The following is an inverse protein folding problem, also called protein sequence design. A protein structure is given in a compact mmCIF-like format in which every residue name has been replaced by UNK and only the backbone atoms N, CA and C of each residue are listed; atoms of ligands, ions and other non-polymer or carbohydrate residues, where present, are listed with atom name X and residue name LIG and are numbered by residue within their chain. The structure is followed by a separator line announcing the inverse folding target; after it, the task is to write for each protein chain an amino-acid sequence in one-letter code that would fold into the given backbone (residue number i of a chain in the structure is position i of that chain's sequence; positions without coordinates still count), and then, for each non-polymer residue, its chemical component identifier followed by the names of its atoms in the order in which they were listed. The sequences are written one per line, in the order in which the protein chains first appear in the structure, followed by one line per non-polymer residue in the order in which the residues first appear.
data_IF_929451131056
#
_entry.id   IF_929451131056
#
_cell.length_a   1.000
_cell.length_b   1.000
_cell.length_c   1.000
_cell.angle_alpha   90.00
_cell.angle_beta   90.00
_cell.angle_gamma   90.00
#
_symmetry.space_group_name_H-M   'P 1'
#
loop_
_entity.id
_entity.type
_entity.pdbx_description
1 polymer ?
#
# COMPACT_ATOMS: atom_id res chain seq x y z
N UNK A 1 11.31 1.87 37.14
CA UNK A 1 11.19 -0.21 37.49
C UNK A 1 12.09 -0.34 36.25
N UNK A 2 13.28 -1.33 35.99
CA UNK A 2 13.75 -2.11 35.29
C UNK A 2 12.94 -3.31 35.52
N UNK A 3 11.82 -3.70 34.08
CA UNK A 3 11.10 -4.51 33.80
C UNK A 3 11.62 -5.97 33.99
N UNK A 4 12.74 -6.04 34.20
CA UNK A 4 13.43 -7.69 34.22
C UNK A 4 13.58 -8.46 32.92
N UNK A 5 13.55 -7.19 31.75
CA UNK A 5 13.99 -7.94 30.44
C UNK A 5 15.53 -8.32 30.15
N UNK A 6 15.34 -9.16 29.85
CA UNK A 6 17.46 -9.87 29.61
C UNK A 6 17.04 -9.82 27.75
N UNK A 7 17.91 -8.75 27.21
CA UNK A 7 17.71 -8.97 25.63
C UNK A 7 19.22 -9.45 25.35
N UNK A 8 19.07 -10.78 24.27
CA UNK A 8 20.37 -11.66 23.76
C UNK A 8 20.13 -10.89 21.90
N UNK A 9 21.59 -10.54 21.96
CA UNK A 9 21.74 -10.23 20.37
C UNK A 9 21.95 -11.57 19.65
N UNK A 10 21.32 -12.14 18.85
CA UNK A 10 22.24 -13.23 17.60
C UNK A 10 22.27 -12.85 16.67
N UNK A 11 24.15 -12.85 16.11
CA UNK A 11 24.38 -12.78 14.58
C UNK A 11 24.68 -14.20 13.64
N UNK A 12 23.96 -14.04 12.81
CA UNK A 12 23.61 -14.47 12.20
C UNK A 12 25.59 -15.47 11.05
N UNK A 13 25.58 -13.72 11.26
CA UNK A 13 27.20 -13.96 9.87
C UNK A 13 28.38 -13.52 11.14
N UNK A 14 28.04 -14.16 12.16
CA UNK A 14 29.66 -13.94 13.51
C UNK A 14 30.69 -14.79 12.82
N UNK A 15 31.55 -14.72 12.92
CA UNK A 15 33.19 -15.11 12.51
C UNK A 15 33.38 -16.18 13.71
N UNK A 16 33.11 -16.48 14.85
CA UNK A 16 33.38 -17.03 16.00
C UNK A 16 32.63 -18.51 16.38
N UNK A 17 32.45 -19.31 15.28
CA UNK A 17 31.72 -20.67 15.56
C UNK A 17 32.64 -21.34 16.73
N UNK A 18 33.32 -21.44 16.65
CA UNK A 18 34.33 -21.89 18.23
C UNK A 18 33.62 -21.50 19.97
N UNK A 19 33.54 -20.30 19.79
CA UNK A 19 32.84 -19.56 21.05
C UNK A 19 31.23 -19.86 21.64
N UNK A 20 30.42 -20.60 20.24
CA UNK A 20 28.93 -21.00 20.60
C UNK A 20 28.68 -22.44 20.19
N UNK A 21 27.54 -23.06 20.53
CA UNK A 21 27.24 -24.31 20.13
C UNK A 21 26.98 -24.61 18.85
N UNK A 22 27.25 -25.66 18.27
CA UNK A 22 27.52 -25.96 16.48
C UNK A 22 25.89 -26.13 16.69
N UNK A 23 24.66 -26.42 17.15
CA UNK A 23 23.21 -26.37 17.29
C UNK A 23 22.91 -24.96 17.05
N UNK A 24 23.81 -24.19 17.66
CA UNK A 24 23.14 -22.49 17.56
C UNK A 24 23.98 -22.02 16.40
N UNK A 25 24.76 -22.35 15.85
CA UNK A 25 25.56 -21.80 14.30
C UNK A 25 24.70 -22.66 13.54
N UNK A 26 24.03 -23.12 13.52
CA UNK A 26 23.20 -24.68 12.86
C UNK A 26 22.00 -23.80 12.79
N UNK A 27 21.31 -23.29 13.26
CA UNK A 27 19.98 -22.92 13.77
C UNK A 27 20.30 -21.40 13.27
N UNK A 28 21.52 -21.05 13.46
CA UNK A 28 21.64 -19.16 12.80
C UNK A 28 21.37 -19.53 11.23
N UNK A 29 21.91 -20.22 10.80
CA UNK A 29 22.31 -20.37 9.17
C UNK A 29 20.86 -21.10 8.53
N UNK A 30 20.23 -21.95 9.31
CA UNK A 30 18.94 -21.86 8.81
C UNK A 30 17.92 -20.85 8.39
N UNK A 31 18.25 -19.90 9.75
CA UNK A 31 17.05 -18.57 9.67
C UNK A 31 17.68 -17.56 8.38
N UNK A 32 18.39 -18.19 7.92
CA UNK A 32 18.77 -17.10 7.21
C UNK A 32 18.01 -17.39 6.01
N UNK A 33 18.36 -18.87 5.29
CA UNK A 33 18.09 -19.30 4.41
C UNK A 33 16.86 -20.20 4.44
N UNK A 34 16.56 -20.73 5.17
CA UNK A 34 14.99 -22.00 5.95
C UNK A 34 15.35 -23.34 4.93
N UNK A 35 16.32 -23.18 4.45
CA UNK A 35 16.71 -24.19 3.17
C UNK A 35 16.34 -26.00 4.14
N UNK A 36 15.70 -26.68 3.76
CA UNK A 36 14.80 -27.89 3.51
C UNK A 36 15.99 -28.88 3.89
N UNK A 37 16.48 -28.97 2.91
CA UNK A 37 17.76 -29.68 3.31
C UNK A 37 19.06 -29.53 4.24
N UNK A 38 19.22 -28.56 4.58
CA UNK A 38 19.65 -28.46 5.72
C UNK A 38 18.94 -28.41 7.02
N UNK A 39 17.93 -28.24 6.97
CA UNK A 39 16.85 -28.92 7.97
C UNK A 39 16.73 -30.47 8.49
N UNK A 40 16.62 -31.20 7.18
CA UNK A 40 16.64 -32.86 7.19
C UNK A 40 17.99 -33.10 7.56
N UNK A 41 18.65 -32.76 6.87
CA UNK A 41 20.44 -33.63 7.39
C UNK A 41 20.89 -32.99 8.13
N UNK A 42 20.21 -32.31 9.02
CA UNK A 42 20.66 -31.66 10.28
C UNK A 42 21.06 -32.66 11.14
N UNK A 43 21.70 -32.99 12.42
CA UNK A 43 21.73 -33.27 13.58
C UNK A 43 20.69 -32.95 15.13
N UNK A 44 20.53 -31.62 14.58
CA UNK A 44 19.64 -30.66 15.73
C UNK A 44 18.34 -31.23 15.57
N UNK A 45 17.62 -32.39 16.75
CA UNK A 45 16.71 -32.57 16.66
C UNK A 45 15.78 -31.21 16.67
N UNK A 46 15.60 -30.01 17.41
CA UNK A 46 15.43 -29.16 17.98
C UNK A 46 14.74 -28.30 16.68
N UNK A 47 15.94 -28.56 15.41
CA UNK A 47 15.56 -27.27 14.48
C UNK A 47 14.76 -28.37 13.24
N UNK A 48 15.09 -29.84 13.33
CA UNK A 48 13.90 -30.38 12.66
C UNK A 48 12.52 -30.17 12.91
N UNK A 49 12.36 -29.69 14.60
CA UNK A 49 11.05 -29.77 14.56
C UNK A 49 10.68 -28.51 14.15
N UNK A 50 11.03 -27.20 14.37
CA UNK A 50 11.38 -25.94 13.78
C UNK A 50 10.68 -26.21 12.37
N UNK A 51 11.50 -26.48 12.02
CA UNK A 51 11.49 -27.02 10.02
C UNK A 51 10.18 -27.74 9.79
N UNK A 52 9.30 -28.70 10.34
CA UNK A 52 8.33 -29.68 9.96
C UNK A 52 7.48 -28.46 10.68
N UNK A 53 7.17 -27.74 11.44
CA UNK A 53 5.87 -26.63 11.93
C UNK A 53 6.31 -25.63 11.08
N UNK A 54 7.40 -24.97 10.32
CA UNK A 54 7.37 -23.88 9.42
C UNK A 54 6.98 -24.63 8.11
N UNK A 55 7.44 -25.86 7.74
CA UNK A 55 6.43 -26.64 6.26
C UNK A 55 5.11 -26.78 6.53
N UNK A 56 4.51 -27.28 7.72
CA UNK A 56 3.06 -27.35 7.73
C UNK A 56 2.32 -26.04 7.91
N UNK A 57 2.95 -25.10 8.40
CA UNK A 57 2.32 -23.46 8.12
C UNK A 57 2.52 -23.18 6.60
N UNK A 58 3.53 -23.65 6.05
CA UNK A 58 3.69 -23.01 4.53
C UNK A 58 2.95 -23.89 4.28
N UNK A 59 2.36 -25.20 4.15
CA UNK A 59 1.38 -25.63 3.36
C UNK A 59 0.11 -25.82 3.84
N UNK A 60 -0.01 -25.27 5.13
CA UNK A 60 -1.51 -24.83 5.54
C UNK A 60 -2.32 -23.56 4.51
N UNK A 61 -3.30 -24.91 3.90
CA UNK A 61 -4.67 -24.04 2.36
C UNK A 61 -4.86 -22.81 3.41
N UNK A 62 -5.53 -22.81 4.93
CA UNK A 62 -5.89 -21.38 5.59
C UNK A 62 -5.17 -20.67 5.79
N UNK A 63 -3.75 -20.71 6.17
CA UNK A 63 -2.71 -19.64 5.87
C UNK A 63 -2.20 -19.15 4.68
N UNK A 64 -2.18 -20.10 3.55
CA UNK A 64 -2.35 -19.55 2.20
C UNK A 64 -3.40 -18.35 1.68
N UNK A 65 -4.73 -18.92 2.02
CA UNK A 65 -5.70 -18.34 1.65
C UNK A 65 -5.56 -16.81 2.37
N UNK A 66 -5.54 -16.48 3.85
CA UNK A 66 -4.87 -15.57 4.93
C UNK A 66 -3.72 -14.49 4.02
N UNK A 67 -3.25 -15.21 3.50
CA UNK A 67 -2.02 -14.82 2.84
C UNK A 67 -2.40 -13.54 1.34
N UNK A 68 -3.66 -14.69 0.78
CA UNK A 68 -3.83 -14.02 -0.18
C UNK A 68 -4.78 -12.68 -0.20
N UNK A 69 -5.21 -12.60 0.47
CA UNK A 69 -6.17 -11.54 1.35
C UNK A 69 -6.01 -10.50 1.58
N UNK A 70 -4.74 -10.43 2.42
CA UNK A 70 -4.16 -9.95 2.59
C UNK A 70 -3.24 -9.02 1.50
N UNK A 71 -2.95 -9.88 0.68
CA UNK A 71 -2.22 -9.46 -0.24
C UNK A 71 -2.84 -8.40 -1.30
N UNK A 72 -4.32 -9.27 -1.66
CA UNK A 72 -5.71 -8.16 -2.40
C UNK A 72 -6.02 -6.90 -1.93
N UNK A 73 -6.00 -7.08 -0.42
CA UNK A 73 -6.76 -6.03 0.20
C UNK A 73 -5.20 -4.59 0.41
N UNK A 74 -4.13 -5.35 0.44
CA UNK A 74 -2.72 -4.31 0.40
C UNK A 74 -2.76 -4.01 -1.15
N UNK A 75 -3.36 -4.12 -2.19
CA UNK A 75 -3.26 -4.11 -3.87
C UNK A 75 -4.17 -2.75 -3.89
N UNK A 76 -5.33 -2.98 -3.66
CA UNK A 76 -6.90 -2.63 -3.49
C UNK A 76 -6.09 -1.00 -2.74
N UNK A 77 -5.55 -0.93 -1.36
CA UNK A 77 -5.40 0.14 -0.84
C UNK A 77 -4.82 1.02 -1.21
N UNK A 78 -3.63 0.84 -2.38
CA UNK A 78 -2.42 0.96 -3.00
C UNK A 78 -3.26 1.73 -3.86
N UNK A 79 -4.22 1.15 -4.66
CA UNK A 79 -5.06 1.44 -5.72
C UNK A 79 -6.32 2.84 -5.57
N UNK A 80 -6.55 2.36 -4.25
CA UNK A 80 -7.70 3.65 -3.71
C UNK A 80 -6.83 4.68 -3.74
N UNK A 81 -5.73 4.71 -2.73
CA UNK A 81 -4.61 5.32 -2.06
C UNK A 81 -4.05 6.22 -3.59
N UNK A 82 -3.48 5.80 -4.76
CA UNK A 82 -3.60 6.69 -5.83
C UNK A 82 -4.64 7.31 -6.68
N UNK A 83 -6.12 6.60 -6.81
CA UNK A 83 -6.66 7.12 -6.87
C UNK A 83 -7.25 8.65 -6.02
N UNK A 84 -7.30 8.59 -4.99
CA UNK A 84 -7.66 9.75 -4.23
C UNK A 84 -6.59 10.84 -4.62
N UNK A 85 -4.85 10.31 -4.13
CA UNK A 85 -4.13 11.43 -4.46
C UNK A 85 -4.03 12.25 -5.73
N UNK A 86 -4.60 11.33 -6.63
CA UNK A 86 -4.92 11.92 -7.99
C UNK A 86 -6.01 12.74 -7.82
N UNK A 87 -7.21 12.89 -7.33
CA UNK A 87 -8.11 13.42 -6.89
C UNK A 87 -8.10 14.75 -5.76
N UNK A 88 -7.10 14.51 -5.34
CA UNK A 88 -6.59 15.62 -4.35
C UNK A 88 -5.70 16.39 -5.07
N UNK A 89 -5.06 16.04 -5.55
CA UNK A 89 -4.28 16.78 -6.70
C UNK A 89 -5.07 17.50 -7.65
N UNK A 90 -6.37 17.41 -8.14
CA UNK A 90 -6.72 18.02 -9.15
C UNK A 90 -8.34 18.99 -8.24
N UNK A 91 -8.39 18.84 -6.92
CA UNK A 91 -9.16 19.70 -6.33
C UNK A 91 -9.17 20.96 -6.66
N UNK A 92 -7.67 21.40 -6.43
CA UNK A 92 -7.23 23.03 -6.74
C UNK A 92 -7.89 23.47 -7.88
N UNK A 93 -7.85 22.82 -9.29
CA UNK A 93 -8.29 23.38 -10.03
C UNK A 93 -9.98 23.09 -10.33
N UNK A 94 -10.62 22.26 -9.56
CA UNK A 94 -12.03 22.36 -9.39
C UNK A 94 -12.23 23.41 -8.65
N UNK A 95 -12.02 23.61 -7.57
CA UNK A 95 -12.15 25.11 -6.89
C UNK A 95 -12.21 26.00 -7.60
N UNK A 96 -10.58 26.45 -8.29
CA UNK A 96 -11.18 27.56 -9.09
C UNK A 96 -11.93 27.84 -10.00
N UNK A 97 -12.51 26.45 -10.62
CA UNK A 97 -13.36 26.78 -11.61
C UNK A 97 -14.96 26.91 -10.89
N UNK A 98 -15.06 25.95 -9.58
CA UNK A 98 -16.49 26.24 -8.52
C UNK A 98 -16.16 27.81 -8.56
N UNK A 99 -15.09 28.50 -7.80
CA UNK A 99 -15.14 29.78 -7.76
C UNK A 99 -15.40 30.73 -8.91
N UNK A 100 -15.20 30.76 -10.26
CA UNK A 100 -15.09 31.32 -11.86
C UNK A 100 -16.73 31.18 -12.13
N UNK A 101 -17.64 30.46 -11.63
CA UNK A 101 -18.94 29.69 -12.14
C UNK A 101 -20.19 30.15 -11.03
N UNK A 102 -19.64 29.93 -9.82
CA UNK A 102 -20.99 30.06 -8.79
C UNK A 102 -20.09 31.65 -8.30
N UNK A 103 -19.14 32.37 -7.51
CA UNK A 103 -19.09 33.14 -7.28
C UNK A 103 -18.91 34.23 -8.21
N UNK A 104 -18.29 34.17 -9.55
CA UNK A 104 -18.11 35.23 -10.44
C UNK A 104 -18.72 35.52 -11.36
N UNK A 105 -20.00 34.29 -12.02
CA UNK A 105 -20.85 33.85 -12.89
C UNK A 105 -20.50 34.29 -14.43
N UNK A 106 -18.23 33.70 -14.07
CA UNK A 106 -18.70 33.67 -15.31
C UNK A 106 -18.77 32.21 -16.25
N UNK A 107 -19.36 32.34 -17.18
CA UNK A 107 -19.69 31.57 -18.15
C UNK A 107 -18.51 30.29 -18.74
N UNK A 108 -19.42 29.01 -18.29
CA UNK A 108 -17.84 28.00 -19.06
C UNK A 108 -16.64 28.12 -20.23
N UNK A 109 -17.08 29.06 -20.98
CA UNK A 109 -16.80 29.51 -22.13
C UNK A 109 -15.38 30.55 -21.98
N UNK A 110 -15.86 31.58 -20.93
CA UNK A 110 -14.98 32.75 -20.68
C UNK A 110 -14.16 32.10 -19.21
N UNK A 111 -14.49 31.35 -18.26
CA UNK A 111 -13.58 30.09 -17.46
C UNK A 111 -12.99 29.29 -18.38
N UNK A 112 -12.86 28.68 -19.50
CA UNK A 112 -12.29 28.01 -20.19
C UNK A 112 -10.67 29.04 -20.83
N UNK A 113 -11.13 29.85 -21.22
CA UNK A 113 -10.49 31.11 -21.80
C UNK A 113 -9.02 31.91 -20.71
N UNK A 114 -9.88 32.06 -19.43
CA UNK A 114 -9.14 32.38 -18.67
C UNK A 114 -8.15 31.76 -18.11
N UNK A 115 -8.78 30.34 -18.14
CA UNK A 115 -7.57 28.92 -17.31
C UNK A 115 -6.86 28.39 -18.34
N UNK A 116 -7.20 28.45 -19.70
CA UNK A 116 -6.43 28.11 -20.83
C UNK A 116 -6.68 26.46 -20.62
N UNK A 117 -8.07 26.44 -20.69
CA UNK A 117 -8.67 24.91 -20.27
C UNK A 117 -9.37 24.78 -21.84
N UNK A 118 -9.73 23.04 -21.88
CA UNK A 118 -10.61 22.90 -23.34
C UNK A 118 -11.86 23.14 -22.48
N UNK A 119 -12.65 23.71 -23.53
CA UNK A 119 -14.20 24.07 -23.23
C UNK A 119 -15.10 23.36 -22.43
N UNK A 120 -14.88 22.26 -23.46
CA UNK A 120 -15.81 21.12 -23.17
C UNK A 120 -15.38 20.63 -21.31
N UNK A 121 -14.34 20.84 -21.27
CA UNK A 121 -13.90 20.37 -19.85
C UNK A 121 -14.39 21.18 -18.57
N UNK A 122 -14.13 22.23 -19.00
CA UNK A 122 -15.47 23.42 -17.54
C UNK A 122 -16.34 22.80 -17.89
N UNK A 123 -17.28 22.62 -19.08
CA UNK A 123 -18.75 22.56 -19.18
C UNK A 123 -18.73 21.43 -18.30
N UNK A 124 -18.28 20.36 -18.22
CA UNK A 124 -18.27 18.69 -17.72
C UNK A 124 -18.14 19.20 -16.43
N UNK A 125 -17.08 19.79 -16.03
CA UNK A 125 -16.92 20.60 -14.63
C UNK A 125 -18.44 21.04 -14.05
N UNK A 126 -18.87 22.24 -14.94
CA UNK A 126 -19.89 23.01 -14.38
C UNK A 126 -21.20 21.92 -14.41
N UNK A 127 -21.11 21.47 -15.38
CA UNK A 127 -22.71 19.94 -15.39
C UNK A 127 -22.41 19.49 -13.35
N UNK A 128 -21.37 18.95 -13.74
CA UNK A 128 -21.36 17.85 -12.32
C UNK A 128 -21.54 18.78 -10.76
N UNK A 129 -20.86 19.96 -11.24
CA UNK A 129 -20.96 20.90 -9.77
C UNK A 129 -22.73 21.43 -10.15
N UNK A 130 -23.42 21.31 -10.86
CA UNK A 130 -24.89 21.89 -10.97
C UNK A 130 -25.67 20.58 -10.19
N UNK A 131 -25.57 19.50 -10.67
CA UNK A 131 -25.98 18.19 -10.36
C UNK A 131 -25.29 17.72 -8.68
N UNK A 132 -24.71 17.96 -8.29
CA UNK A 132 -24.06 17.98 -6.91
C UNK A 132 -22.81 18.97 -6.95
N UNK A 133 -24.70 19.73 -5.89
CA UNK A 133 -23.84 20.73 -5.20
C UNK A 133 -23.27 20.99 -3.90
N UNK A 134 -23.43 19.71 -2.89
CA UNK A 134 -23.08 19.70 -1.62
C UNK A 134 -21.94 18.63 -2.14
N UNK A 135 -21.13 17.74 -3.53
CA UNK A 135 -20.37 17.77 -2.99
C UNK A 135 -18.94 18.64 -3.09
N UNK A 136 -17.54 17.80 -2.50
CA UNK A 136 -16.17 18.73 -2.15
C UNK A 136 -15.84 18.67 -3.64
N UNK A 137 -14.89 19.54 -3.72
CA UNK A 137 -14.17 19.50 -4.91
C UNK A 137 -13.04 18.17 -4.99
N UNK A 138 -12.65 17.86 -4.12
CA UNK A 138 -12.43 16.12 -4.18
C UNK A 138 -12.93 15.16 -4.84
N UNK A 139 -14.38 15.36 -4.67
CA UNK A 139 -15.05 14.22 -5.44
C UNK A 139 -15.77 14.07 -6.38
N UNK A 140 -15.90 15.90 -6.66
CA UNK A 140 -15.94 16.37 -8.24
C UNK A 140 -14.85 15.67 -9.15
N UNK A 141 -13.78 16.14 -8.61
CA UNK A 141 -11.86 15.62 -9.16
C UNK A 141 -12.37 13.75 -9.45
N UNK A 142 -13.27 13.25 -8.66
CA UNK A 142 -12.78 11.78 -8.58
C UNK A 142 -14.05 11.52 -9.88
N UNK A 143 -15.03 12.18 -9.65
CA UNK A 143 -16.00 12.12 -11.27
C UNK A 143 -15.26 12.44 -12.18
N UNK A 144 -14.84 13.13 -12.49
CA UNK A 144 -14.50 13.46 -13.69
C UNK A 144 -13.33 12.75 -13.98
N UNK A 145 -12.45 11.96 -13.23
CA UNK A 145 -11.33 11.00 -13.28
C UNK A 145 -11.74 9.78 -13.37
N UNK A 146 -13.16 9.39 -13.05
CA UNK A 146 -13.22 7.97 -13.09
C UNK A 146 -14.67 8.01 -14.63
N UNK A 147 -14.87 9.46 -15.48
CA UNK A 147 -15.46 9.33 -16.61
C UNK A 147 -14.18 9.35 -17.31
N UNK A 148 -12.98 9.35 -17.18
CA UNK A 148 -12.14 9.42 -18.35
C UNK A 148 -11.93 10.75 -18.81
N UNK A 149 -12.36 12.08 -18.43
CA UNK A 149 -12.01 13.72 -19.19
C UNK A 149 -11.07 14.09 -19.13
N UNK A 150 -10.60 14.34 -19.61
CA UNK A 150 -8.72 15.17 -20.19
C UNK A 150 -9.19 16.17 -20.08
N UNK A 151 -8.26 17.35 -19.53
CA UNK A 151 -8.13 18.59 -19.34
C UNK A 151 -8.05 19.60 -20.74
#
# INVERSE_FOLDING_TARGET
MEDGAIKIFLNSHGKNPEEVSPELTEFLKYMESTDAALAENSANEKLKKIHKHVSQIKASEEMGVKYMQKWEEKVHDREEGRAEGKAEGRASEIYIIRNQIEQVQRTPEETAELLVLEPEYIKKVAELLEEHPEETDVQIAARILKAGVCE
#
